data_IF_530557440710
#
_entry.id   IF_530557440710
#
_cell.length_a   1.000
_cell.length_b   1.000
_cell.length_c   1.000
_cell.angle_alpha   90.00
_cell.angle_beta   90.00
_cell.angle_gamma   90.00
#
_symmetry.space_group_name_H-M   'P 1'
#
loop_
_entity.id
_entity.type
_entity.pdbx_description
1 polymer ?
#
# COMPACT_ATOMS: atom_id res chain seq x y z
N UNK A 1 -9.27 12.80 -32.26
CA UNK A 1 -8.42 12.91 -30.80
C UNK A 1 -7.41 12.17 -30.90
N UNK A 2 -6.22 12.19 -30.80
CA UNK A 2 -5.00 11.29 -31.06
C UNK A 2 -5.26 10.42 -29.81
N UNK A 3 -5.04 8.70 -31.06
CA UNK A 3 -5.04 7.95 -29.89
C UNK A 3 -3.82 7.74 -29.17
N UNK A 4 -3.63 7.54 -27.55
CA UNK A 4 -2.74 7.78 -26.74
C UNK A 4 -2.65 6.41 -25.85
N UNK A 5 -1.31 6.23 -26.20
CA UNK A 5 -1.05 4.60 -24.98
C UNK A 5 -0.52 5.47 -23.62
N UNK A 6 -0.35 4.70 -22.40
CA UNK A 6 0.36 5.17 -21.56
C UNK A 6 0.71 3.80 -20.49
N UNK A 7 1.46 4.33 -20.19
CA UNK A 7 2.18 3.11 -18.99
C UNK A 7 1.85 3.31 -17.66
N UNK A 8 1.27 2.96 -16.80
CA UNK A 8 1.02 3.02 -15.11
C UNK A 8 1.95 1.55 -14.71
N UNK A 9 2.82 2.46 -13.42
CA UNK A 9 3.86 1.16 -12.86
C UNK A 9 3.63 1.56 -11.47
N UNK A 10 3.43 0.43 -10.59
CA UNK A 10 3.33 0.17 -9.14
C UNK A 10 4.04 -0.79 -8.77
N UNK A 11 5.38 -0.15 -8.16
CA UNK A 11 6.46 -1.06 -7.71
C UNK A 11 6.51 -1.22 -6.53
N UNK A 12 6.88 -1.74 -5.60
CA UNK A 12 6.98 -2.40 -3.77
C UNK A 12 7.93 -2.98 -3.49
N UNK A 13 7.82 -3.68 -2.48
CA UNK A 13 8.75 -4.55 -1.87
C UNK A 13 8.73 -6.23 -2.35
N UNK A 14 7.61 -6.50 -2.96
CA UNK A 14 7.24 -7.71 -3.33
C UNK A 14 7.28 -8.43 -4.91
N UNK A 15 6.54 -7.07 -4.97
CA UNK A 15 6.33 -7.22 -6.65
C UNK A 15 6.11 -5.88 -7.43
N UNK A 16 6.24 -5.94 -8.74
CA UNK A 16 5.78 -4.81 -9.58
C UNK A 16 4.68 -5.10 -10.72
N UNK A 17 3.88 -4.08 -11.13
CA UNK A 17 3.02 -4.38 -11.53
C UNK A 17 2.83 -3.20 -13.11
N UNK A 18 2.81 -3.49 -14.27
CA UNK A 18 2.66 -2.64 -15.13
C UNK A 18 1.91 -2.78 -15.71
N UNK A 19 0.72 -1.80 -16.11
CA UNK A 19 -0.52 -1.65 -16.62
C UNK A 19 -0.42 -0.72 -17.97
N UNK A 20 -1.00 -1.14 -18.96
CA UNK A 20 -0.58 -0.42 -20.62
C UNK A 20 -2.19 0.05 -20.65
N UNK A 21 -2.82 1.90 -20.38
CA UNK A 21 -4.04 2.29 -20.80
C UNK A 21 -3.92 2.99 -22.37
N UNK A 22 -5.26 3.15 -22.50
CA UNK A 22 -5.68 4.03 -23.92
C UNK A 22 -6.19 5.40 -23.17
N UNK A 23 -6.42 6.37 -23.91
CA UNK A 23 -7.33 7.53 -23.46
C UNK A 23 -8.19 6.89 -23.41
N UNK A 24 -9.15 5.94 -23.68
CA UNK A 24 -10.89 5.95 -22.79
C UNK A 24 -10.31 4.65 -21.85
N UNK A 25 -9.29 4.94 -20.91
CA UNK A 25 -9.33 4.65 -19.66
C UNK A 25 -9.23 2.72 -19.72
N UNK A 26 -9.34 2.16 -20.90
CA UNK A 26 -9.33 1.03 -21.01
C UNK A 26 -8.04 0.25 -20.97
N UNK A 27 -7.70 -1.23 -20.54
CA UNK A 27 -6.72 -1.54 -19.85
C UNK A 27 -6.07 -2.90 -21.53
N UNK A 28 -5.40 -2.08 -22.09
CA UNK A 28 -4.78 -2.58 -23.51
C UNK A 28 -3.71 -3.95 -22.73
N UNK A 29 -3.12 -4.09 -22.08
CA UNK A 29 -2.55 -4.72 -21.48
C UNK A 29 -1.68 -4.97 -19.86
N UNK A 30 -1.13 -6.04 -19.85
CA UNK A 30 -0.71 -5.91 -18.08
C UNK A 30 1.00 -6.50 -17.67
N UNK A 31 1.69 -6.65 -17.00
CA UNK A 31 2.80 -7.62 -16.62
C UNK A 31 3.01 -7.14 -15.32
N UNK A 32 3.66 -8.34 -15.04
CA UNK A 32 3.86 -8.24 -13.83
C UNK A 32 5.44 -8.79 -13.41
N UNK A 33 6.16 -8.15 -12.49
CA UNK A 33 7.57 -9.20 -11.77
C UNK A 33 8.38 -9.05 -10.38
N UNK A 34 9.21 -9.65 -10.36
CA UNK A 34 9.73 -8.97 -9.00
C UNK A 34 9.74 -7.65 -8.30
N UNK A 35 10.17 -7.63 -6.93
CA UNK A 35 9.96 -6.50 -6.56
C UNK A 35 11.29 -5.48 -7.14
N UNK A 36 10.66 -4.27 -6.82
CA UNK A 36 11.22 -2.93 -7.57
C UNK A 36 11.54 -1.46 -6.57
N UNK A 37 11.03 -1.97 -5.16
CA UNK A 37 11.78 -1.06 -3.76
C UNK A 37 13.40 -0.86 -4.37
N UNK A 38 13.91 0.23 -5.11
CA UNK A 38 15.48 -0.23 -5.22
C UNK A 38 15.95 -0.13 -3.61
N UNK A 39 15.59 0.52 -2.91
CA UNK A 39 16.31 0.73 -1.65
C UNK A 39 16.78 -0.12 -0.93
N UNK A 40 15.43 -1.48 -0.87
CA UNK A 40 15.44 -3.17 -0.66
C UNK A 40 16.32 -3.68 -1.23
N UNK A 41 15.78 -3.73 -2.44
CA UNK A 41 16.71 -4.95 -3.48
C UNK A 41 17.51 -4.32 -3.97
N UNK A 42 18.20 -3.00 -4.38
CA UNK A 42 19.09 -2.66 -5.60
C UNK A 42 18.59 -2.01 -6.42
N UNK A 43 19.43 -1.25 -7.30
CA UNK A 43 19.03 -0.49 -8.89
C UNK A 43 18.89 -1.55 -9.65
N UNK A 44 19.91 -2.53 -9.97
CA UNK A 44 19.90 -3.02 -10.84
C UNK A 44 18.25 -4.48 -10.84
N UNK A 45 18.08 -4.80 -9.87
CA UNK A 45 16.28 -5.64 -9.72
C UNK A 45 15.67 -5.02 -9.73
N UNK A 46 15.37 -3.63 -9.27
CA UNK A 46 13.87 -3.02 -9.36
C UNK A 46 14.28 -2.46 -11.09
N UNK A 47 15.33 -2.11 -11.65
CA UNK A 47 15.08 -1.34 -12.81
C UNK A 47 14.76 -3.06 -14.01
N UNK A 48 15.45 -4.22 -13.84
CA UNK A 48 15.10 -5.74 -14.54
C UNK A 48 13.86 -5.79 -13.87
N UNK A 49 12.88 -5.39 -12.84
CA UNK A 49 11.92 -5.91 -12.60
C UNK A 49 10.88 -5.08 -13.20
N UNK A 50 11.09 -3.68 -13.56
CA UNK A 50 9.96 -2.77 -14.18
C UNK A 50 10.42 -2.74 -15.42
N UNK A 51 11.36 -3.50 -16.23
CA UNK A 51 11.59 -3.56 -17.31
C UNK A 51 10.72 -4.94 -17.74
N UNK A 52 10.64 -5.74 -17.34
CA UNK A 52 9.92 -7.11 -17.31
C UNK A 52 8.31 -7.17 -17.33
N UNK A 53 7.73 -6.20 -16.17
CA UNK A 53 6.67 -5.87 -16.05
C UNK A 53 6.50 -5.21 -17.30
N UNK A 54 6.77 -4.28 -17.94
CA UNK A 54 6.97 -3.10 -19.14
C UNK A 54 6.84 -3.94 -20.39
N UNK A 55 7.30 -4.56 -20.58
CA UNK A 55 7.42 -5.69 -21.38
C UNK A 55 6.37 -6.08 -21.52
N UNK A 56 6.01 -6.97 -20.69
CA UNK A 56 4.94 -7.98 -20.33
C UNK A 56 3.40 -7.36 -21.22
N UNK A 57 3.46 -6.19 -20.24
CA UNK A 57 2.61 -5.20 -20.69
C UNK A 57 2.24 -4.60 -22.46
N UNK A 58 3.33 -4.79 -22.68
CA UNK A 58 3.70 -4.15 -24.08
C UNK A 58 3.15 -5.30 -25.32
N UNK A 59 4.06 -6.88 -24.79
CA UNK A 59 3.63 -7.54 -25.90
C UNK A 59 3.07 -8.22 -26.16
N UNK A 60 1.60 -8.40 -25.95
CA UNK A 60 0.14 -9.06 -26.21
C UNK A 60 -0.73 -7.40 -26.97
N UNK A 61 -0.10 -6.40 -27.26
CA UNK A 61 -0.57 -5.53 -28.00
C UNK A 61 -0.22 -4.80 -28.93
N UNK A 62 -0.51 -5.74 -30.12
CA UNK A 62 -0.14 -5.47 -31.65
C UNK A 62 -0.24 -4.24 -32.12
N UNK A 63 -0.65 -2.98 -31.72
CA UNK A 63 -1.01 -1.71 -32.22
C UNK A 63 -0.01 -0.97 -32.74
N UNK A 64 1.58 -1.00 -32.15
CA UNK A 64 2.49 -0.53 -32.52
C UNK A 64 2.37 1.04 -31.95
N UNK A 65 1.63 1.48 -31.36
CA UNK A 65 1.22 2.91 -30.92
C UNK A 65 2.31 3.47 -29.97
N UNK A 66 2.97 4.37 -30.07
CA UNK A 66 4.03 5.19 -29.18
C UNK A 66 3.35 4.98 -27.54
N UNK A 67 4.05 5.02 -26.89
CA UNK A 67 4.00 5.09 -25.43
C UNK A 67 4.07 7.24 -25.32
N UNK A 68 2.88 7.52 -25.41
CA UNK A 68 3.04 8.93 -24.95
C UNK A 68 3.14 9.40 -23.28
N UNK A 69 2.56 8.45 -22.30
CA UNK A 69 3.24 9.11 -20.79
C UNK A 69 3.29 7.29 -19.90
N UNK A 70 4.35 7.97 -19.04
CA UNK A 70 4.55 7.14 -18.12
C UNK A 70 4.64 7.68 -16.52
N UNK A 71 3.89 6.96 -15.70
CA UNK A 71 3.65 6.72 -14.50
C UNK A 71 4.53 5.84 -13.36
N UNK A 72 5.54 6.32 -12.73
CA UNK A 72 6.22 5.58 -11.74
C UNK A 72 5.52 5.36 -10.09
N UNK A 73 4.63 5.22 -9.64
CA UNK A 73 4.62 4.71 -8.27
C UNK A 73 5.43 4.05 -7.60
N UNK A 74 6.34 4.00 -6.69
CA UNK A 74 7.27 3.33 -6.57
C UNK A 74 7.03 3.78 -4.34
N UNK A 75 7.53 2.67 -4.24
CA UNK A 75 7.36 2.50 -2.51
C UNK A 75 9.16 3.13 -2.43
N UNK A 76 9.12 3.60 -1.12
CA UNK A 76 10.82 4.19 -0.89
C UNK A 76 10.82 5.46 -1.92
N UNK A 77 9.83 5.75 -2.89
CA UNK A 77 10.17 6.75 -3.37
C UNK A 77 9.34 8.05 -3.00
N UNK A 78 9.80 9.03 -3.04
CA UNK A 78 8.75 10.07 -2.25
C UNK A 78 9.94 11.46 -2.08
N UNK A 79 11.33 11.38 -1.85
CA UNK A 79 11.77 12.24 -1.21
C UNK A 79 13.34 12.74 -2.36
N UNK A 80 13.58 14.50 -2.43
CA UNK A 80 13.82 14.89 -3.11
C UNK A 80 15.55 13.73 -3.75
N UNK A 81 16.08 13.30 -3.06
CA UNK A 81 16.78 12.43 -3.41
C UNK A 81 16.59 11.22 -3.98
N UNK A 82 15.51 11.15 -4.24
CA UNK A 82 15.08 9.57 -4.54
C UNK A 82 14.98 9.85 -6.31
N UNK A 83 14.40 10.79 -6.53
CA UNK A 83 13.52 11.34 -7.83
C UNK A 83 15.09 10.76 -8.78
N UNK A 84 16.18 11.13 -9.14
CA UNK A 84 17.19 11.45 -10.33
C UNK A 84 17.77 10.46 -9.87
N UNK A 85 17.46 9.12 -9.00
CA UNK A 85 18.02 7.59 -9.20
C UNK A 85 17.18 7.07 -10.11
N UNK A 86 15.42 7.62 -9.68
CA UNK A 86 14.66 6.92 -10.87
C UNK A 86 14.56 7.45 -12.18
N UNK A 87 14.64 8.52 -12.20
CA UNK A 87 15.13 9.01 -13.30
C UNK A 87 15.89 8.41 -14.53
N UNK A 88 17.12 8.54 -13.90
CA UNK A 88 18.03 7.86 -14.35
C UNK A 88 17.94 6.18 -14.67
N UNK A 89 17.32 5.34 -13.73
CA UNK A 89 16.92 3.94 -14.07
C UNK A 89 15.64 4.48 -14.89
N UNK A 90 15.41 5.22 -15.55
CA UNK A 90 13.76 4.90 -16.55
C UNK A 90 14.42 5.72 -17.92
N UNK A 91 15.32 6.06 -17.67
CA UNK A 91 16.66 6.63 -19.01
C UNK A 91 16.70 4.94 -19.99
N UNK A 92 17.83 4.82 -18.77
CA UNK A 92 17.85 3.00 -19.11
C UNK A 92 17.31 1.99 -19.83
N UNK A 93 15.80 1.90 -18.76
CA UNK A 93 14.93 1.42 -19.73
C UNK A 93 14.39 1.98 -20.92
N UNK A 94 14.26 3.62 -20.92
CA UNK A 94 13.43 3.51 -22.66
C UNK A 94 14.39 3.56 -23.90
N UNK A 95 16.11 3.28 -23.41
CA UNK A 95 17.27 3.05 -24.38
C UNK A 95 16.88 1.58 -24.67
N UNK A 96 17.19 0.62 -23.39
CA UNK A 96 16.83 -0.48 -23.88
C UNK A 96 15.61 -0.92 -24.06
N UNK A 97 14.77 -1.09 -24.02
CA UNK A 97 13.68 -1.45 -24.57
C UNK A 97 13.46 -0.89 -25.86
N UNK A 98 12.71 -2.35 -26.57
CA UNK A 98 12.47 -1.86 -28.34
C UNK A 98 11.08 -1.27 -28.36
N UNK A 99 10.77 -0.82 -27.81
CA UNK A 99 9.53 0.31 -27.37
C UNK A 99 9.45 1.56 -28.48
N UNK A 100 8.10 1.69 -28.91
CA UNK A 100 7.92 3.76 -29.37
C UNK A 100 7.88 4.27 -27.93
N UNK A 101 8.97 5.35 -28.02
CA UNK A 101 8.92 6.51 -27.11
C UNK A 101 8.53 8.02 -27.60
N UNK A 102 6.89 8.04 -27.38
CA UNK A 102 6.86 9.81 -27.89
C UNK A 102 6.68 10.55 -26.72
N UNK A 103 7.59 10.21 -25.22
CA UNK A 103 7.51 10.86 -24.15
C UNK A 103 8.07 12.51 -24.55
N UNK A 104 7.70 13.40 -23.50
CA UNK A 104 7.44 14.20 -23.13
C UNK A 104 7.77 14.52 -21.75
N UNK A 105 8.64 15.64 -21.35
CA UNK A 105 9.30 15.77 -19.61
C UNK A 105 8.41 15.98 -18.93
N UNK A 106 6.66 16.73 -19.13
CA UNK A 106 5.77 16.75 -18.73
C UNK A 106 5.54 15.64 -18.69
N UNK A 107 4.97 14.46 -19.32
CA UNK A 107 4.62 13.38 -19.37
C UNK A 107 4.86 11.96 -18.92
N UNK A 108 6.15 12.65 -17.97
CA UNK A 108 7.10 11.82 -17.04
C UNK A 108 6.48 11.96 -15.90
N UNK A 109 5.68 10.80 -14.85
CA UNK A 109 5.14 10.77 -13.23
C UNK A 109 5.94 9.85 -12.43
N UNK A 110 7.03 10.67 -11.38
CA UNK A 110 7.50 9.72 -10.35
C UNK A 110 7.02 10.35 -9.02
N UNK A 111 6.22 9.40 -8.73
CA UNK A 111 5.34 9.27 -7.47
C UNK A 111 5.54 8.46 -6.31
N UNK A 112 5.06 8.84 -5.14
CA UNK A 112 5.00 7.50 -4.09
C UNK A 112 3.87 6.48 -4.21
N UNK A 113 4.32 5.34 -4.21
CA UNK A 113 3.14 4.13 -4.08
C UNK A 113 1.91 4.56 -3.69
N UNK A 114 1.77 5.37 -2.57
CA UNK A 114 0.82 6.11 -1.76
C UNK A 114 -0.24 6.62 -2.79
N UNK A 115 0.58 7.85 -3.41
CA UNK A 115 -0.36 8.47 -4.57
C UNK A 115 -1.43 7.51 -5.58
N UNK A 116 -0.22 6.86 -6.22
CA UNK A 116 -0.84 5.91 -6.97
C UNK A 116 -2.08 4.92 -6.64
N UNK A 117 -1.68 4.55 -5.52
CA UNK A 117 -2.68 3.79 -4.71
C UNK A 117 -4.18 4.53 -4.58
N UNK A 118 -3.93 6.14 -4.03
CA UNK A 118 -5.10 6.93 -3.50
C UNK A 118 -5.76 7.12 -5.08
N UNK A 119 -4.74 7.38 -6.23
CA UNK A 119 -5.66 7.79 -7.63
C UNK A 119 -6.04 6.51 -8.39
N UNK A 120 -5.55 5.44 -8.11
CA UNK A 120 -6.50 3.74 -8.26
C UNK A 120 -7.92 3.74 -7.67
N UNK A 121 -7.57 3.44 -6.12
CA UNK A 121 -8.27 3.11 -5.31
C UNK A 121 -9.89 4.22 -5.71
N UNK A 122 -9.86 5.61 -5.60
CA UNK A 122 -10.68 6.48 -5.97
C UNK A 122 -10.99 6.71 -7.65
N UNK A 123 -10.15 6.78 -8.30
CA UNK A 123 -10.14 6.59 -9.94
C UNK A 123 -9.72 8.33 -9.88
N UNK A 124 -9.81 9.33 -9.05
CA UNK A 124 -8.72 10.36 -8.97
C UNK A 124 -8.21 11.12 -7.87
N UNK A 125 -7.67 12.31 -8.28
CA UNK A 125 -6.37 12.31 -7.29
C UNK A 125 -6.75 12.95 -6.06
N UNK A 126 -8.38 13.47 -5.57
CA UNK A 126 -8.81 14.04 -4.39
C UNK A 126 -9.58 13.10 -3.81
N UNK A 127 -8.84 12.78 -2.67
CA UNK A 127 -9.28 12.19 -1.55
C UNK A 127 -8.45 11.70 -0.65
N UNK A 128 -8.61 10.43 0.23
CA UNK A 128 -7.88 9.65 0.69
C UNK A 128 -7.54 8.45 0.92
N UNK A 129 -6.31 7.73 1.06
CA UNK A 129 -6.11 6.47 0.80
C UNK A 129 -5.51 6.11 2.29
N UNK A 130 -6.50 5.40 3.45
CA UNK A 130 -5.91 4.59 4.32
C UNK A 130 -5.41 3.27 4.27
N UNK A 131 -4.04 3.20 4.16
CA UNK A 131 -3.48 1.70 3.71
C UNK A 131 -2.78 0.90 4.94
N UNK A 132 -3.91 -0.39 5.17
CA UNK A 132 -2.76 -1.24 6.37
C UNK A 132 -2.77 -2.56 5.41
N UNK A 133 -1.37 -3.19 5.55
CA UNK A 133 -1.48 -4.16 5.45
C UNK A 133 -0.26 -4.74 5.37
N UNK A 134 0.63 -5.26 5.33
CA UNK A 134 2.20 -5.75 6.27
C UNK A 134 2.44 -4.67 6.98
N UNK A 135 2.50 -2.94 6.42
CA UNK A 135 3.23 -1.85 7.06
C UNK A 135 1.59 -1.31 6.70
N UNK A 136 1.52 0.25 7.25
CA UNK A 136 0.59 1.10 7.83
C UNK A 136 1.09 2.91 7.47
N UNK A 137 -0.13 3.25 6.38
CA UNK A 137 -0.07 4.68 6.37
C UNK A 137 -1.53 5.22 6.10
N UNK A 138 -1.35 6.74 6.00
CA UNK A 138 -2.40 7.46 5.62
C UNK A 138 -1.94 8.64 4.61
N UNK A 139 -2.46 8.84 3.50
CA UNK A 139 -2.34 9.89 2.43
C UNK A 139 -3.00 10.17 2.27
N UNK A 140 -3.44 11.65 1.62
CA UNK A 140 -4.74 12.15 1.14
C UNK A 140 -3.78 13.44 0.22
N UNK A 141 -4.81 13.85 -0.64
CA UNK A 141 -4.85 15.21 -1.34
C UNK A 141 -6.17 16.02 -1.37
N UNK A 142 -5.47 17.44 -1.72
CA UNK A 142 -7.32 18.10 -1.48
C UNK A 142 -7.34 18.52 -2.97
N UNK A 143 -8.32 19.27 -3.19
CA UNK A 143 -8.64 20.18 -5.00
C UNK A 143 -7.24 21.11 -5.24
N UNK A 144 -6.71 21.48 -4.12
CA UNK A 144 -5.43 22.40 -4.48
C UNK A 144 -4.45 21.38 -4.92
N UNK A 145 -4.15 20.49 -5.00
CA UNK A 145 -2.96 19.54 -4.75
C UNK A 145 -2.36 19.38 -3.61
N UNK A 146 -2.34 20.09 -2.71
CA UNK A 146 -2.14 19.73 -1.30
C UNK A 146 -1.77 18.55 -1.09
N UNK A 147 -1.35 18.29 -0.29
CA UNK A 147 -0.60 16.57 0.11
C UNK A 147 -0.27 16.60 1.67
N UNK A 148 -1.22 15.23 2.68
CA UNK A 148 -0.65 14.78 3.64
C UNK A 148 -0.30 13.67 4.07
N UNK A 149 0.87 13.37 4.45
CA UNK A 149 1.08 11.80 4.89
C UNK A 149 0.82 11.41 6.87
N UNK A 150 0.28 10.97 7.05
CA UNK A 150 0.54 10.55 8.20
C UNK A 150 0.90 8.68 8.35
N UNK A 151 2.19 8.57 9.21
CA UNK A 151 2.58 7.19 9.23
C UNK A 151 3.48 7.08 7.99
N UNK A 152 3.37 5.79 7.78
CA UNK A 152 4.44 4.62 7.01
C UNK A 152 5.72 5.28 7.60
N UNK A 153 6.81 4.82 8.64
CA UNK A 153 7.78 5.15 9.15
C UNK A 153 8.43 3.91 8.98
N UNK A 154 7.81 2.87 8.92
CA UNK A 154 8.27 1.71 8.78
C UNK A 154 7.86 0.69 10.17
N UNK A 155 8.14 -0.47 9.94
CA UNK A 155 7.46 -1.45 10.83
C UNK A 155 8.58 -1.06 12.26
N UNK A 156 9.94 -0.82 12.21
CA UNK A 156 10.84 -0.36 13.11
C UNK A 156 10.39 1.07 14.11
N UNK A 157 9.95 2.07 13.43
CA UNK A 157 9.40 3.24 13.82
C UNK A 157 7.99 3.71 13.59
N UNK A 158 6.95 3.26 13.16
CA UNK A 158 5.53 3.19 13.31
C UNK A 158 4.70 2.04 12.64
N UNK A 159 4.07 2.26 11.87
CA UNK A 159 3.37 1.13 11.31
C UNK A 159 2.22 0.64 11.94
N UNK A 160 1.84 1.80 13.01
CA UNK A 160 0.26 1.21 13.46
C UNK A 160 -0.57 1.36 13.21
N UNK A 161 -1.41 0.40 13.65
CA UNK A 161 -2.72 -0.57 13.26
C UNK A 161 -2.17 -1.31 11.59
N UNK A 162 -0.79 -1.64 11.19
CA UNK A 162 -0.41 -2.26 10.32
C UNK A 162 -1.04 -4.29 10.81
N UNK A 163 -0.96 -5.11 10.13
CA UNK A 163 -0.71 -6.42 10.38
C UNK A 163 0.52 -6.45 10.91
N UNK A 164 1.93 -6.62 10.95
CA UNK A 164 2.80 -6.57 11.49
C UNK A 164 2.62 -5.49 12.95
N UNK A 165 2.23 -4.73 13.24
CA UNK A 165 2.12 -4.18 14.44
C UNK A 165 1.31 -4.93 15.72
N UNK A 166 -0.07 -5.57 14.75
CA UNK A 166 -0.97 -6.28 15.40
C UNK A 166 -0.40 -7.74 16.00
N UNK A 167 0.38 -8.08 14.77
CA UNK A 167 0.61 -9.78 15.25
C UNK A 167 1.71 -9.43 16.33
N UNK A 168 2.91 -8.80 16.27
CA UNK A 168 4.24 -8.04 17.47
C UNK A 168 3.60 -7.59 18.36
N UNK A 169 2.56 -6.89 18.44
CA UNK A 169 1.50 -7.00 20.03
C UNK A 169 1.02 -7.90 20.12
N UNK A 170 0.37 -8.96 19.63
CA UNK A 170 0.01 -10.21 20.31
C UNK A 170 0.58 -11.30 20.95
N UNK A 171 2.29 -11.43 19.68
CA UNK A 171 2.90 -12.20 20.11
C UNK A 171 3.56 -11.69 21.96
N UNK A 172 3.51 -10.39 21.77
CA UNK A 172 4.34 -9.90 22.92
C UNK A 172 3.56 -10.06 24.18
N UNK A 173 2.30 -9.95 23.60
CA UNK A 173 1.04 -9.99 24.61
C UNK A 173 0.91 -11.57 24.98
N UNK A 174 1.18 -12.73 24.81
CA UNK A 174 1.09 -13.78 24.61
C UNK A 174 2.54 -14.41 25.84
N UNK A 175 3.72 -13.87 25.51
CA UNK A 175 4.84 -13.99 26.42
C UNK A 175 4.75 -13.32 28.00
N UNK A 176 4.19 -11.75 27.49
CA UNK A 176 3.75 -11.34 28.54
C UNK A 176 2.55 -12.34 29.79
N UNK A 177 1.78 -13.18 29.00
CA UNK A 177 0.90 -13.69 29.74
C UNK A 177 1.45 -14.75 30.43
N UNK A 178 2.05 -15.81 29.44
CA UNK A 178 2.91 -16.65 29.94
C UNK A 178 4.31 -16.57 31.23
N UNK A 179 4.63 -15.06 31.29
CA UNK A 179 5.43 -14.49 32.43
C UNK A 179 4.76 -13.87 33.60
N UNK A 180 3.33 -14.11 33.41
CA UNK A 180 2.25 -13.49 34.70
C UNK A 180 2.41 -11.77 34.87
N UNK A 181 2.81 -11.14 33.63
CA UNK A 181 2.91 -9.98 33.20
C UNK A 181 1.81 -9.07 32.79
N UNK A 182 0.85 -10.20 31.76
CA UNK A 182 -0.22 -9.45 31.55
C UNK A 182 -1.61 -10.42 31.85
N UNK A 183 -2.79 -10.13 31.78
CA UNK A 183 -4.31 -10.73 31.92
C UNK A 183 -4.00 -12.36 30.85
N UNK A 184 -4.32 -13.39 31.69
CA UNK A 184 -5.01 -14.66 31.08
C UNK A 184 -5.48 -14.65 29.52
N UNK A 185 -4.74 -15.35 28.47
CA UNK A 185 -4.72 -14.89 26.92
C UNK A 185 -5.06 -15.97 26.26
N UNK A 186 -5.88 -16.61 25.46
CA UNK A 186 -6.22 -17.47 24.33
C UNK A 186 -5.10 -17.34 23.26
N UNK A 187 -4.47 -16.12 23.50
CA UNK A 187 -2.93 -16.32 22.37
C UNK A 187 -1.66 -16.83 22.25
N UNK A 188 -1.53 -17.58 23.31
CA UNK A 188 -0.79 -18.50 24.04
C UNK A 188 -1.25 -19.87 22.97
N UNK A 189 -2.07 -20.09 23.51
CA UNK A 189 -2.54 -21.82 22.55
C UNK A 189 -2.92 -21.49 20.89
N UNK A 190 -3.03 -20.31 21.22
CA UNK A 190 -3.58 -20.01 19.65
C UNK A 190 -1.99 -19.94 18.49
N UNK A 191 -1.26 -19.55 19.39
CA UNK A 191 0.21 -18.69 18.34
C UNK A 191 0.85 -21.00 18.58
N UNK A 192 0.49 -21.57 19.16
CA UNK A 192 1.70 -22.50 19.60
C UNK A 192 0.51 -23.59 18.72
N UNK A 193 -0.45 -23.57 18.78
CA UNK A 193 -1.43 -24.59 17.89
C UNK A 193 -0.95 -23.94 16.23
N UNK A 194 -0.99 -22.46 15.97
CA UNK A 194 -0.95 -22.25 14.61
C UNK A 194 0.80 -22.85 14.13
N UNK A 195 1.34 -22.43 14.84
CA UNK A 195 3.20 -22.96 14.60
C UNK A 195 3.98 -23.66 14.49
N UNK A 196 2.90 -25.13 15.35
CA UNK A 196 3.35 -26.34 15.85
C UNK A 196 4.20 -26.06 17.09
N UNK A 197 3.97 -25.37 17.82
CA UNK A 197 4.93 -25.28 18.88
C UNK A 197 4.27 -25.88 20.19
N UNK A 198 5.04 -26.75 20.99
CA UNK A 198 5.15 -27.39 22.24
C UNK A 198 4.86 -26.81 23.36
N UNK A 199 5.67 -25.18 23.31
CA UNK A 199 5.52 -24.45 24.17
C UNK A 199 5.68 -22.72 23.61
N UNK A 200 5.48 -22.09 24.15
CA UNK A 200 5.16 -20.33 23.65
C UNK A 200 6.78 -19.59 23.51
N UNK A 201 7.73 -20.53 24.62
CA UNK A 201 9.41 -20.10 24.61
C UNK A 201 9.66 -20.03 22.93
N UNK A 202 9.14 -21.43 22.29
CA UNK A 202 9.57 -21.80 21.09
C UNK A 202 9.21 -20.76 19.75
N UNK A 203 8.85 -19.24 20.11
CA UNK A 203 8.33 -18.44 19.14
C UNK A 203 9.97 -17.74 19.05
N UNK A 204 10.81 -18.38 20.30
CA UNK A 204 12.19 -17.21 19.85
C UNK A 204 12.98 -18.20 18.64
N UNK A 205 12.40 -19.36 18.61
CA UNK A 205 13.18 -19.89 17.50
C UNK A 205 12.74 -19.33 16.13
N UNK A 206 11.89 -19.61 16.35
CA UNK A 206 10.71 -18.76 14.97
C UNK A 206 11.00 -17.12 14.43
N UNK A 207 10.87 -16.53 14.96
CA UNK A 207 10.75 -15.12 15.18
C UNK A 207 12.80 -14.99 14.74
N UNK A 208 13.42 -15.20 15.96
CA UNK A 208 14.79 -14.71 15.63
C UNK A 208 15.64 -15.71 14.49
N UNK A 209 15.32 -17.08 14.48
CA UNK A 209 16.42 -17.82 13.75
C UNK A 209 15.85 -18.34 12.61
N UNK A 210 14.47 -18.40 12.21
CA UNK A 210 13.96 -18.52 10.96
C UNK A 210 14.41 -17.47 9.65
N UNK A 211 15.01 -16.08 10.22
CA UNK A 211 15.10 -15.13 9.40
C UNK A 211 14.10 -14.62 9.11
N UNK A 212 12.65 -14.27 9.91
CA UNK A 212 11.01 -14.40 9.48
C UNK A 212 11.19 -12.78 8.93
N UNK A 213 10.81 -12.34 7.60
CA UNK A 213 10.67 -11.12 7.71
C UNK A 213 8.97 -10.45 8.14
N UNK A 214 9.25 -8.97 8.21
CA UNK A 214 7.94 -8.37 8.27
C UNK A 214 7.07 -8.71 7.74
N UNK A 215 7.12 -9.35 6.41
CA UNK A 215 5.43 -9.98 5.76
C UNK A 215 5.66 -11.49 6.49
N UNK A 216 5.79 -12.16 7.06
CA UNK A 216 6.10 -13.67 7.86
C UNK A 216 5.21 -13.25 9.02
N UNK A 217 5.43 -12.41 9.80
CA UNK A 217 5.18 -11.62 11.13
C UNK A 217 3.70 -10.80 10.71
N UNK A 218 3.56 -10.22 9.89
CA UNK A 218 2.47 -9.46 9.77
C UNK A 218 1.03 -10.82 9.01
N UNK A 219 1.54 -11.98 8.59
CA UNK A 219 0.70 -13.05 8.56
C UNK A 219 0.13 -13.52 9.43
N UNK A 220 0.84 -13.46 10.59
CA UNK A 220 0.16 -14.25 11.88
C UNK A 220 -1.22 -12.82 12.89
N UNK A 221 -0.95 -11.89 11.91
CA UNK A 221 -2.62 -10.73 13.14
C UNK A 221 -4.04 -11.57 13.10
N UNK A 222 -3.96 -12.29 11.28
CA UNK A 222 -5.63 -12.80 11.87
C UNK A 222 -6.09 -13.82 12.94
N UNK A 223 -4.72 -14.08 13.82
CA UNK A 223 -4.40 -14.91 14.92
C UNK A 223 -5.40 -14.29 16.15
N UNK A 224 -4.93 -12.96 16.02
CA UNK A 224 -5.20 -11.94 17.11
C UNK A 224 -6.67 -11.26 17.07
N UNK A 225 -7.23 -11.70 15.65
CA UNK A 225 -8.52 -10.96 15.52
C UNK A 225 -9.46 -11.98 15.39
N UNK A 226 -9.30 -13.16 15.32
CA UNK A 226 -10.13 -14.24 15.82
C UNK A 226 -9.76 -14.44 17.30
N UNK A 227 -8.87 -14.39 18.10
CA UNK A 227 -9.35 -14.58 19.48
C UNK A 227 -9.87 -13.47 19.80
N UNK A 228 -9.76 -12.26 19.21
CA UNK A 228 -10.51 -10.77 19.78
C UNK A 228 -12.42 -11.56 19.73
N UNK A 229 -12.51 -11.70 18.62
CA UNK A 229 -13.90 -12.23 17.95
C UNK A 229 -14.20 -13.65 18.97
N UNK A 230 -13.57 -14.15 19.61
CA UNK A 230 -13.80 -15.34 20.38
C UNK A 230 -14.07 -14.79 21.69
N UNK A 231 -13.78 -13.90 21.89
CA UNK A 231 -13.89 -12.81 23.57
C UNK A 231 -12.60 -12.36 24.06
N UNK A 232 -11.88 -12.63 24.06
CA UNK A 232 -9.97 -12.23 24.65
C UNK A 232 -10.06 -10.98 24.33
N UNK A 233 -9.71 -10.58 25.88
CA UNK A 233 -9.81 -9.62 26.14
C UNK A 233 -8.60 -8.51 25.73
N UNK A 234 -7.63 -9.53 25.94
CA UNK A 234 -6.58 -9.05 25.61
C UNK A 234 -6.00 -8.72 23.88
N UNK A 235 -6.53 -9.78 23.74
CA UNK A 235 -6.69 -9.70 21.77
C UNK A 235 -7.70 -8.22 21.54
N UNK A 236 -8.96 -8.01 21.92
CA UNK A 236 -9.73 -7.09 21.54
C UNK A 236 -9.10 -5.44 21.88
N UNK A 237 -7.90 -5.42 22.96
CA UNK A 237 -7.66 -3.77 22.96
C UNK A 237 -6.85 -3.86 22.25
N UNK A 238 -5.69 -4.72 21.44
CA UNK A 238 -4.87 -4.74 20.54
C UNK A 238 -5.58 -4.27 19.11
N UNK A 239 -6.49 -4.84 19.09
CA UNK A 239 -7.37 -4.31 17.63
C UNK A 239 -8.21 -3.75 17.60
N UNK A 240 -8.34 -2.86 18.84
CA UNK A 240 -9.12 -1.60 19.06
C UNK A 240 -8.09 -0.65 19.28
N UNK A 241 -6.86 -0.78 19.40
CA UNK A 241 -6.22 0.20 19.29
C UNK A 241 -5.39 0.33 18.02
N UNK A 242 -5.11 -0.56 17.52
CA UNK A 242 -5.11 -0.57 15.82
C UNK A 242 -5.93 0.09 15.25
N UNK A 243 -7.21 0.17 15.46
CA UNK A 243 -8.24 1.00 14.49
C UNK A 243 -8.13 2.11 14.76
N UNK A 244 -8.02 2.69 16.53
CA UNK A 244 -7.99 3.95 16.46
C UNK A 244 -6.31 4.43 16.07
N UNK A 245 -5.42 4.31 16.14
CA UNK A 245 -4.16 4.77 15.20
C UNK A 245 -4.93 5.08 13.84
N UNK A 246 -5.03 4.17 12.86
CA UNK A 246 -5.39 4.43 11.70
C UNK A 246 -6.91 5.40 11.71
N UNK A 247 -7.53 5.36 13.07
CA UNK A 247 -8.66 6.28 12.58
C UNK A 247 -8.01 8.25 12.78
N UNK A 248 -6.70 7.69 13.55
CA UNK A 248 -6.42 9.13 14.68
C UNK A 248 -5.54 9.67 13.12
N UNK A 249 -4.68 8.99 12.14
CA UNK A 249 -3.91 9.35 11.25
C UNK A 249 -4.71 9.87 10.18
N UNK A 250 -6.01 9.12 10.05
CA UNK A 250 -7.08 9.32 9.37
C UNK A 250 -7.59 11.36 9.26
N UNK A 251 -7.86 11.35 10.82
CA UNK A 251 -8.73 12.36 10.99
C UNK A 251 -7.46 13.33 10.71
N UNK A 252 -6.09 13.21 11.14
CA UNK A 252 -5.02 14.62 10.95
C UNK A 252 -5.19 14.88 9.51
N UNK A 253 -5.48 13.91 8.22
CA UNK A 253 -5.50 14.10 7.12
C UNK A 253 -6.67 15.00 6.71
N UNK A 254 -7.42 14.38 7.29
CA UNK A 254 -8.81 15.32 7.29
C UNK A 254 -8.92 16.76 7.87
N UNK A 255 -8.70 16.65 8.92
CA UNK A 255 -8.62 18.40 9.18
C UNK A 255 -7.66 19.14 8.92
N UNK A 256 -6.72 18.63 7.98
CA UNK A 256 -5.33 19.40 8.09
C UNK A 256 -5.42 20.21 5.88
N UNK A 257 -6.78 18.99 5.08
CA UNK A 257 -6.81 18.96 4.04
C UNK A 257 -8.17 19.08 3.73
N UNK A 258 -9.05 19.16 4.26
CA UNK A 258 -10.63 19.13 3.76
C UNK A 258 -11.49 19.98 4.78
N UNK A 259 -12.28 20.37 4.25
CA UNK A 259 -13.45 21.40 5.26
C UNK A 259 -14.50 20.77 5.75
N UNK A 260 -15.02 21.08 6.97
CA UNK A 260 -16.28 20.38 7.91
C UNK A 260 -16.98 19.29 7.14
N UNK A 261 -17.35 20.34 5.98
CA UNK A 261 -18.65 20.45 5.04
C UNK A 261 -18.30 19.71 3.84
N UNK A 262 -17.18 19.24 3.42
CA UNK A 262 -16.56 19.14 2.36
C UNK A 262 -16.78 17.75 2.09
N UNK A 263 -17.26 16.87 0.89
CA UNK A 263 -17.55 15.63 0.84
C UNK A 263 -16.18 15.13 -0.26
N UNK A 264 -15.59 14.14 0.21
CA UNK A 264 -14.71 13.34 -0.28
C UNK A 264 -14.79 11.97 0.16
N UNK A 265 -13.39 11.21 -0.71
CA UNK A 265 -13.76 9.81 -0.72
C UNK A 265 -12.55 9.23 0.32
N UNK A 266 -12.77 8.19 0.98
CA UNK A 266 -11.55 7.40 1.70
C UNK A 266 -11.72 6.15 1.38
N UNK A 267 -10.64 5.75 0.69
CA UNK A 267 -10.44 4.34 0.14
C UNK A 267 -9.26 3.61 0.74
N UNK A 268 -9.67 2.44 1.59
CA UNK A 268 -9.27 1.51 2.31
C UNK A 268 -8.90 0.65 1.80
N UNK A 269 -6.84 0.05 1.74
CA UNK A 269 -6.25 -0.14 0.96
C UNK A 269 -5.38 -1.28 1.70
N UNK A 270 -5.29 -2.48 1.23
CA UNK A 270 -4.40 -3.31 2.07
C UNK A 270 -5.11 -4.54 2.69
N UNK A 271 -4.58 -5.63 3.10
CA UNK A 271 -4.81 -7.35 3.22
C UNK A 271 -5.80 -6.79 4.80
N UNK A 272 -5.19 -5.78 6.15
CA UNK A 272 -5.68 -6.27 7.33
C UNK A 272 -6.93 -5.44 7.00
N UNK A 273 -7.95 -4.62 6.32
CA UNK A 273 -8.96 -4.45 6.03
C UNK A 273 -9.98 -5.92 5.59
N UNK A 274 -9.53 -6.50 5.03
CA UNK A 274 -10.22 -7.87 4.84
C UNK A 274 -9.90 -9.28 5.26
N UNK A 275 -9.03 -8.93 6.42
CA UNK A 275 -9.02 -10.30 7.25
C UNK A 275 -9.39 -10.40 8.54
N UNK A 276 -9.82 -8.62 9.10
CA UNK A 276 -10.35 -8.77 10.13
C UNK A 276 -11.63 -8.68 10.41
N UNK A 277 -12.17 -9.05 11.72
CA UNK A 277 -13.91 -8.82 11.51
C UNK A 277 -14.20 -7.30 11.99
N UNK A 278 -14.89 -7.04 11.39
CA UNK A 278 -15.80 -5.51 11.83
C UNK A 278 -14.51 -4.64 11.91
N UNK A 279 -13.30 -4.87 11.06
CA UNK A 279 -12.27 -3.69 11.53
C UNK A 279 -12.30 -2.74 11.12
N UNK A 280 -13.24 -2.49 9.45
CA UNK A 280 -13.49 -1.36 8.79
C UNK A 280 -14.40 -0.49 9.07
N UNK A 281 -15.91 -1.48 9.67
CA UNK A 281 -17.17 -0.68 9.77
C UNK A 281 -16.26 0.39 11.35
N UNK A 282 -15.73 -0.41 12.70
CA UNK A 282 -15.35 0.63 13.53
C UNK A 282 -14.40 1.59 12.85
N UNK A 283 -13.42 1.48 11.78
CA UNK A 283 -12.92 2.56 11.48
C UNK A 283 -13.83 3.62 10.66
N UNK A 284 -15.13 3.15 9.84
CA UNK A 284 -15.88 3.96 9.25
C UNK A 284 -16.97 5.01 10.09
N UNK A 285 -17.57 4.17 11.00
CA UNK A 285 -17.74 4.89 12.23
C UNK A 285 -17.22 5.96 13.15
N UNK A 286 -15.71 6.14 13.27
CA UNK A 286 -14.68 6.92 13.65
C UNK A 286 -14.47 7.74 13.15
N UNK A 287 -14.40 7.84 11.36
CA UNK A 287 -14.66 8.53 10.70
C UNK A 287 -15.59 9.71 10.33
N UNK A 288 -16.81 9.02 9.89
CA UNK A 288 -18.10 9.33 10.12
C UNK A 288 -18.31 10.28 11.28
N UNK A 289 -17.80 10.04 12.52
CA UNK A 289 -18.13 10.93 13.96
C UNK A 289 -17.76 11.85 13.61
N UNK A 290 -16.66 12.51 12.55
CA UNK A 290 -15.86 13.73 12.33
C UNK A 290 -16.08 14.32 10.91
N UNK A 291 -16.45 13.28 10.15
CA UNK A 291 -16.41 14.75 8.61
C UNK A 291 -17.82 13.35 8.12
N UNK A 292 -19.08 13.58 8.54
CA UNK A 292 -20.33 12.77 8.43
C UNK A 292 -20.43 12.68 6.92
N UNK A 293 -19.97 13.87 5.80
CA UNK A 293 -20.37 13.77 4.42
C UNK A 293 -19.31 12.78 3.76
N UNK A 294 -18.34 12.31 4.02
CA UNK A 294 -16.93 11.53 3.93
C UNK A 294 -17.62 9.93 3.60
N UNK A 295 -17.05 9.63 2.37
CA UNK A 295 -17.76 8.24 1.54
C UNK A 295 -16.45 7.62 2.20
N UNK A 296 -16.93 5.97 2.63
CA UNK A 296 -15.42 5.27 3.23
C UNK A 296 -15.77 4.06 2.13
N UNK A 297 -14.91 3.78 1.15
CA UNK A 297 -15.01 2.97 0.19
C UNK A 297 -14.18 1.77 -0.03
N UNK A 298 -14.38 0.61 -0.91
CA UNK A 298 -13.24 -0.13 -1.31
C UNK A 298 -12.73 0.20 -2.48
N UNK A 299 -11.25 -0.36 -3.20
CA UNK A 299 -10.62 0.09 -3.94
C UNK A 299 -11.52 0.11 -5.66
N UNK A 300 -11.77 1.18 -6.14
CA UNK A 300 -12.44 0.99 -7.54
C UNK A 300 -11.27 0.03 -8.30
N UNK A 301 -10.19 0.38 -8.48
CA UNK A 301 -9.03 -0.37 -9.48
C UNK A 301 -7.34 -0.23 -8.37
N UNK A 302 -7.11 -0.76 -8.90
CA UNK A 302 -5.54 -1.30 -8.66
C UNK A 302 -4.26 -0.37 -8.58
N UNK A 303 -3.35 -0.17 -7.85
CA UNK A 303 -2.32 0.92 -7.93
C UNK A 303 -2.04 1.64 -8.89
N UNK A 304 -1.80 0.47 -10.02
CA UNK A 304 -0.80 0.42 -11.05
C UNK A 304 -1.52 1.29 -12.33
N UNK A 305 -3.15 1.11 -12.34
CA UNK A 305 -4.14 1.99 -12.93
C UNK A 305 -4.61 2.89 -12.28
N UNK A 306 -4.02 3.43 -11.18
CA UNK A 306 -3.78 4.59 -10.75
C UNK A 306 -2.77 5.67 -11.41
N UNK A 307 -2.18 4.74 -11.65
CA UNK A 307 -0.30 5.36 -12.59
C UNK A 307 -1.30 5.98 -13.86
N UNK A 308 -1.73 5.23 -14.44
CA UNK A 308 -1.88 5.23 -15.96
C UNK A 308 -3.02 6.45 -15.63
N UNK A 309 -3.58 6.53 -14.75
CA UNK A 309 -4.78 7.56 -14.63
C UNK A 309 -3.81 8.90 -14.37
N UNK A 310 -2.59 8.91 -14.10
CA UNK A 310 -1.68 9.91 -13.41
C UNK A 310 -1.21 10.83 -14.75
N UNK A 311 -0.70 9.93 -15.59
CA UNK A 311 -0.04 9.72 -16.85
C UNK A 311 -1.10 10.11 -17.91
N UNK A 312 -2.38 9.35 -17.87
CA UNK A 312 -3.09 10.10 -18.98
C UNK A 312 -3.46 11.75 -18.76
N UNK A 313 -3.47 12.14 -17.23
CA UNK A 313 -3.97 13.79 -17.36
C UNK A 313 -2.82 14.81 -17.82
N UNK A 314 -1.24 14.00 -17.43
CA UNK A 314 -0.61 14.75 -17.72
C UNK A 314 -0.02 14.63 -19.28
N UNK A 315 -0.62 13.96 -20.00
CA UNK A 315 -1.00 14.52 -21.60
C UNK A 315 -1.95 15.68 -22.02
N UNK A 316 -3.20 15.85 -21.14
CA UNK A 316 -3.83 16.39 -21.30
C UNK A 316 -3.80 17.84 -20.90
N UNK A 317 -2.31 18.15 -20.18
CA UNK A 317 -2.09 19.41 -19.63
C UNK A 317 -0.87 20.58 -20.65
#
# INVERSE_FOLDING_TARGET
MKKVNVLGIDGGGTKTEAVLIDENYQILGSGKSGPSNYQSVGIEVAKNSIQTAITQAVTNNNNHQPISGICLGLAGVGRPEDFPVVENLLQEIITNLPIKWDLHPNTIIICSDSNIALVGGIGYSIGIVAMAGTGSQVFGQNSQGLTKRVGGWGYLLGDEGSGYNIAIRGLQAALKSYDGRELPTTLITDFQAYLGLINIEGLIEVVYRREWSPTHIAALAPIVSSAADNGDKVAKKIIQSAVEELSIATKIVISTLFQPHETFEVVTIGSVWNSMINFRGKFENSILAVAPTAKIIWPRHQPAYGAGILALKAIAM
#
